data_IF_670586772526
#
_entry.id   IF_670586772526
#
_cell.length_a   1.000
_cell.length_b   1.000
_cell.length_c   1.000
_cell.angle_alpha   90.00
_cell.angle_beta   90.00
_cell.angle_gamma   90.00
#
_symmetry.space_group_name_H-M   'P 1'
#
loop_
_entity.id
_entity.type
_entity.pdbx_description
1 polymer ?
#
# COMPACT_ATOMS: atom_id res chain seq x y z
N UNK A 1 5.96 11.73 -4.31
CA UNK A 1 4.76 12.51 -4.58
C UNK A 1 5.59 13.94 -5.26
N UNK A 2 6.36 14.89 -4.38
CA UNK A 2 7.17 16.15 -5.56
C UNK A 2 7.31 15.68 -7.33
N UNK A 3 8.00 14.74 -7.62
CA UNK A 3 8.45 14.19 -8.82
C UNK A 3 6.83 13.74 -9.55
N UNK A 4 5.96 13.66 -9.05
CA UNK A 4 4.34 13.05 -10.18
C UNK A 4 4.16 14.28 -10.40
N UNK A 5 3.88 15.58 -9.48
CA UNK A 5 3.12 16.97 -9.86
C UNK A 5 3.71 17.58 -11.44
N UNK A 6 5.31 17.24 -11.22
CA UNK A 6 6.20 18.52 -12.39
C UNK A 6 5.71 17.25 -13.94
N UNK A 7 4.87 15.87 -13.99
CA UNK A 7 5.23 15.28 -14.75
C UNK A 7 3.64 15.03 -15.75
N UNK A 8 2.93 15.69 -15.33
CA UNK A 8 1.13 16.06 -15.91
C UNK A 8 1.33 17.26 -16.90
N UNK A 9 1.29 16.81 -17.90
CA UNK A 9 1.38 17.39 -19.31
C UNK A 9 -0.29 18.71 -19.34
N UNK A 10 -0.89 18.72 -18.42
CA UNK A 10 -1.92 19.74 -18.10
C UNK A 10 -1.56 20.76 -16.96
N UNK A 11 -0.63 20.43 -16.39
CA UNK A 11 0.31 21.54 -15.71
C UNK A 11 1.66 21.94 -16.12
N UNK A 12 2.15 21.35 -17.28
CA UNK A 12 3.06 22.26 -17.84
C UNK A 12 2.97 23.56 -18.71
N UNK A 13 1.53 24.25 -18.73
CA UNK A 13 1.70 25.63 -19.03
C UNK A 13 1.39 26.51 -18.27
N UNK A 14 1.62 25.96 -16.78
CA UNK A 14 1.22 27.03 -15.77
C UNK A 14 2.48 27.66 -15.15
N UNK A 15 2.52 28.42 -14.38
CA UNK A 15 3.90 29.21 -13.72
C UNK A 15 4.26 28.39 -13.10
N UNK A 16 5.78 28.11 -12.64
CA UNK A 16 5.85 27.19 -11.25
C UNK A 16 5.70 27.53 -9.95
N UNK A 17 5.27 28.97 -9.45
CA UNK A 17 4.37 28.90 -8.21
C UNK A 17 3.49 28.91 -8.07
N UNK A 18 2.48 28.35 -9.17
CA UNK A 18 1.06 28.20 -9.54
C UNK A 18 0.84 26.65 -8.94
N UNK A 19 2.21 26.25 -9.96
CA UNK A 19 2.61 24.74 -9.73
C UNK A 19 2.31 23.83 -8.13
N UNK A 20 3.38 24.52 -7.83
CA UNK A 20 3.78 24.13 -6.40
C UNK A 20 2.53 24.83 -5.22
N UNK A 21 1.64 25.98 -5.36
CA UNK A 21 0.38 25.77 -4.46
C UNK A 21 -0.67 24.86 -4.95
N UNK A 22 -0.91 24.31 -6.15
CA UNK A 22 -1.56 23.78 -6.74
C UNK A 22 -1.12 22.56 -5.85
N UNK A 23 -0.08 21.54 -6.12
CA UNK A 23 1.01 20.75 -6.18
C UNK A 23 0.38 20.60 -4.35
N UNK A 24 0.60 21.71 -3.54
CA UNK A 24 0.39 21.63 -1.57
C UNK A 24 -0.94 21.19 -1.45
N UNK A 25 -2.08 22.12 -1.88
CA UNK A 25 -3.17 21.63 -1.71
C UNK A 25 -3.67 20.50 -1.69
N UNK A 26 -3.46 20.08 -3.09
CA UNK A 26 -3.74 18.98 -3.72
C UNK A 26 -3.43 17.60 -2.45
N UNK A 27 -2.17 17.71 -2.36
CA UNK A 27 -1.44 16.74 -1.25
C UNK A 27 -2.04 16.94 0.25
N UNK A 28 -2.39 18.44 0.74
CA UNK A 28 -2.90 18.50 1.39
C UNK A 28 -4.44 17.51 1.44
N UNK A 29 -5.20 18.01 0.44
CA UNK A 29 -6.87 17.12 0.41
C UNK A 29 -6.53 15.71 0.21
N UNK A 30 -5.65 14.90 -0.19
CA UNK A 30 -5.30 13.97 -0.63
C UNK A 30 -4.85 13.35 0.66
N UNK A 31 -3.76 13.60 1.35
CA UNK A 31 -3.33 13.37 2.66
C UNK A 31 -4.15 13.30 3.78
N UNK A 32 -5.66 13.89 3.72
CA UNK A 32 -6.59 14.14 5.05
C UNK A 32 -7.51 12.71 4.32
N UNK A 33 -7.94 12.85 3.16
CA UNK A 33 -8.45 11.63 2.70
C UNK A 33 -7.72 10.76 3.39
N UNK A 34 -6.73 10.38 2.77
CA UNK A 34 -6.01 9.44 2.84
C UNK A 34 -5.78 8.90 4.14
N UNK A 35 -5.74 9.34 5.44
CA UNK A 35 -5.75 9.15 6.25
C UNK A 35 -7.17 8.73 6.88
N UNK A 36 -8.11 9.38 6.53
CA UNK A 36 -9.17 9.06 6.94
C UNK A 36 -9.29 7.47 5.82
N UNK A 37 -9.24 7.65 4.91
CA UNK A 37 -9.68 5.87 3.75
C UNK A 37 -8.42 4.73 4.97
N UNK A 38 -7.24 5.16 5.15
CA UNK A 38 -6.38 4.22 5.74
C UNK A 38 -6.98 3.17 7.43
N UNK A 39 -7.61 4.53 7.50
CA UNK A 39 -8.75 4.13 9.17
C UNK A 39 -9.76 2.45 8.61
N UNK A 40 -10.56 2.92 7.92
CA UNK A 40 -11.03 2.17 7.50
C UNK A 40 -10.47 1.19 6.80
N UNK A 41 -9.36 1.10 5.80
CA UNK A 41 -8.40 -0.16 5.76
C UNK A 41 -8.24 -1.27 6.70
N UNK A 42 -7.79 -0.71 7.79
CA UNK A 42 -6.91 -1.19 9.13
C UNK A 42 -8.59 -2.05 9.49
N UNK A 43 -9.23 -1.53 9.88
CA UNK A 43 -10.60 -2.09 10.29
C UNK A 43 -11.09 -3.12 8.76
N UNK A 44 -11.16 -2.95 7.71
CA UNK A 44 -11.59 -4.03 6.67
C UNK A 44 -10.45 -4.81 6.83
N UNK A 45 -9.08 -4.85 6.73
CA UNK A 45 -7.78 -5.91 7.19
C UNK A 45 -8.00 -6.95 7.99
N UNK A 46 -8.30 -6.20 9.66
CA UNK A 46 -8.86 -6.63 10.84
C UNK A 46 -9.79 -7.70 10.20
N UNK A 47 -10.60 -7.08 10.13
CA UNK A 47 -12.09 -8.68 8.86
C UNK A 47 -11.47 -9.25 8.55
N UNK A 48 -10.82 -9.20 7.56
CA UNK A 48 -10.37 -9.65 6.65
C UNK A 48 -9.55 -10.88 7.11
N UNK A 49 -8.54 -10.77 7.85
CA UNK A 49 -7.93 -11.83 8.58
C UNK A 49 -8.73 -12.45 9.30
N UNK A 50 -9.91 -12.54 10.35
CA UNK A 50 -10.89 -13.06 10.83
C UNK A 50 -11.18 -13.88 10.12
N UNK A 51 -11.98 -13.19 9.26
CA UNK A 51 -12.16 -14.12 7.90
C UNK A 51 -11.64 -15.15 7.11
N UNK A 52 -10.06 -14.83 7.05
CA UNK A 52 -9.60 -15.99 6.56
C UNK A 52 -9.66 -16.96 7.74
N UNK A 53 -8.88 -16.73 8.91
CA UNK A 53 -9.14 -17.74 10.18
C UNK A 53 -10.05 -18.67 10.14
N UNK A 54 -11.71 -17.81 9.99
CA UNK A 54 -12.81 -18.68 10.26
C UNK A 54 -12.64 -19.30 8.90
N UNK A 55 -12.49 -19.35 7.43
CA UNK A 55 -12.94 -19.94 6.20
C UNK A 55 -11.30 -20.79 6.04
N UNK A 56 -10.25 -20.56 7.12
CA UNK A 56 -9.31 -21.64 6.45
C UNK A 56 -9.48 -23.20 5.90
N UNK A 57 -10.55 -23.81 6.40
CA UNK A 57 -10.68 -25.05 6.11
C UNK A 57 -11.54 -25.30 4.67
N UNK A 58 -12.84 -24.47 4.53
CA UNK A 58 -13.67 -24.35 3.56
C UNK A 58 -13.20 -23.60 2.62
N UNK A 59 -12.14 -22.62 2.30
CA UNK A 59 -11.96 -21.66 1.10
C UNK A 59 -10.46 -21.92 1.06
N UNK A 60 -10.27 -22.54 -0.57
CA UNK A 60 -9.07 -22.79 -0.89
C UNK A 60 -8.02 -21.80 -0.94
N UNK A 61 -8.76 -20.31 -0.84
CA UNK A 61 -7.65 -19.29 -0.74
C UNK A 61 -7.59 -18.65 0.85
N UNK A 62 -8.56 -18.72 1.14
CA UNK A 62 -8.30 -18.91 2.58
C UNK A 62 -7.22 -19.59 3.29
N UNK A 63 -7.56 -20.93 3.03
CA UNK A 63 -6.38 -22.03 3.50
C UNK A 63 -5.00 -21.62 2.93
N UNK A 64 -4.66 -21.35 1.56
CA UNK A 64 -3.22 -20.97 1.01
C UNK A 64 -2.65 -19.67 1.66
N UNK A 65 -3.53 -19.04 1.89
CA UNK A 65 -3.45 -17.69 3.05
C UNK A 65 -2.61 -18.20 4.27
N UNK A 66 -3.60 -18.44 4.54
CA UNK A 66 -3.00 -19.25 5.92
C UNK A 66 -1.61 -20.23 6.18
N UNK A 67 -1.62 -20.91 5.19
CA UNK A 67 -0.69 -21.86 4.84
C UNK A 67 0.57 -21.02 4.47
N UNK A 68 0.79 -19.87 4.19
CA UNK A 68 1.99 -19.04 3.76
C UNK A 68 2.48 -18.23 5.20
N UNK A 69 1.31 -18.04 6.20
CA UNK A 69 1.95 -17.66 7.58
C UNK A 69 2.13 -19.03 8.25
N UNK A 70 1.89 -19.83 8.45
CA UNK A 70 2.16 -21.26 8.98
C UNK A 70 3.65 -21.69 8.66
N UNK A 71 3.94 -21.55 7.53
CA UNK A 71 5.12 -21.76 6.83
C UNK A 71 6.38 -20.21 7.16
N UNK A 72 6.05 -19.79 7.72
CA UNK A 72 6.85 -18.22 7.82
C UNK A 72 7.05 -18.26 9.65
N UNK A 73 6.03 -18.93 10.32
CA UNK A 73 6.37 -19.11 11.86
C UNK A 73 7.21 -19.66 12.20
N UNK A 74 7.81 -20.86 11.93
CA UNK A 74 8.96 -21.20 12.35
C UNK A 74 10.06 -20.46 11.80
N UNK A 75 10.59 -19.71 10.90
CA UNK A 75 11.53 -18.93 10.92
C UNK A 75 11.24 -17.43 11.27
N UNK A 76 9.74 -17.15 12.00
CA UNK A 76 9.87 -15.79 12.88
C UNK A 76 10.65 -16.53 14.29
N UNK A 77 9.92 -17.58 14.43
CA UNK A 77 10.47 -18.36 15.71
C UNK A 77 11.84 -18.97 16.37
N UNK A 78 12.15 -19.64 15.14
CA UNK A 78 13.40 -19.89 15.28
C UNK A 78 14.63 -19.52 15.38
N UNK A 79 15.94 -19.98 15.09
CA UNK A 79 17.25 -20.02 15.45
C UNK A 79 17.33 -19.19 13.78
N UNK A 80 17.98 -17.83 13.87
CA UNK A 80 18.35 -16.81 12.33
C UNK A 80 19.18 -17.14 12.26
N UNK A 81 20.47 -18.18 13.22
CA UNK A 81 21.69 -18.39 12.77
C UNK A 81 22.63 -17.06 13.59
N UNK A 82 24.41 -17.40 14.10
CA UNK A 82 24.72 -16.40 14.50
C UNK A 82 25.87 -15.66 13.43
N UNK A 83 25.46 -15.72 12.63
CA UNK A 83 26.31 -14.93 11.41
C UNK A 83 25.66 -13.52 10.35
N UNK A 84 26.16 -12.55 10.41
CA UNK A 84 25.19 -11.55 9.43
C UNK A 84 24.65 -12.47 8.24
N UNK A 85 25.42 -13.05 7.53
CA UNK A 85 24.83 -13.84 6.34
C UNK A 85 23.81 -14.34 6.57
N UNK A 86 23.53 -15.25 7.67
CA UNK A 86 22.50 -16.29 7.72
C UNK A 86 20.91 -15.80 8.22
N UNK A 87 21.44 -14.44 9.42
CA UNK A 87 20.24 -13.67 9.43
C UNK A 87 19.78 -12.69 8.07
N UNK A 88 20.54 -12.26 7.48
CA UNK A 88 20.24 -11.70 6.24
C UNK A 88 19.22 -12.56 5.69
N UNK A 89 19.76 -13.82 5.14
CA UNK A 89 18.93 -14.60 4.25
C UNK A 89 18.02 -15.40 4.88
N UNK A 90 17.76 -15.21 6.28
CA UNK A 90 16.28 -15.55 7.01
C UNK A 90 15.59 -14.58 6.53
N UNK A 91 15.52 -13.70 6.99
CA UNK A 91 15.16 -12.20 6.66
C UNK A 91 14.33 -12.27 5.27
N UNK A 92 15.54 -12.35 3.98
CA UNK A 92 14.89 -12.51 2.76
C UNK A 92 14.23 -13.56 2.40
N UNK A 93 13.95 -14.84 2.78
CA UNK A 93 13.32 -16.01 2.99
C UNK A 93 12.04 -15.70 3.70
N UNK A 94 11.73 -14.99 4.54
CA UNK A 94 11.01 -14.31 5.28
C UNK A 94 10.22 -13.63 4.39
N UNK A 95 10.53 -12.20 4.02
CA UNK A 95 10.07 -11.35 2.80
C UNK A 95 10.11 -12.14 1.67
N UNK A 96 10.41 -13.41 0.77
CA UNK A 96 10.40 -13.85 -0.26
C UNK A 96 8.57 -14.23 -0.15
N UNK A 97 9.12 -15.62 0.75
CA UNK A 97 7.84 -16.16 1.49
C UNK A 97 6.15 -15.42 1.68
N UNK A 98 6.08 -14.01 2.40
CA UNK A 98 5.51 -13.50 2.47
C UNK A 98 4.89 -12.31 1.45
N UNK A 99 5.30 -12.30 0.33
CA UNK A 99 5.44 -11.33 -0.74
C UNK A 99 4.44 -11.66 -1.50
N UNK A 100 3.49 -12.31 -1.53
CA UNK A 100 2.11 -12.56 -2.20
C UNK A 100 1.71 -11.59 -1.45
N UNK A 101 1.22 -12.23 0.03
CA UNK A 101 0.13 -11.98 0.91
C UNK A 101 0.61 -9.44 0.82
N UNK A 102 2.03 -9.37 1.12
CA UNK A 102 1.93 -7.98 1.15
C UNK A 102 1.31 -7.65 -0.31
N UNK A 103 1.41 -8.07 -1.34
CA UNK A 103 0.93 -7.25 -2.63
C UNK A 103 -0.34 -7.58 -2.48
N UNK A 104 -1.04 -8.50 -2.55
CA UNK A 104 -2.69 -8.70 -2.12
C UNK A 104 -3.01 -7.46 -1.04
N UNK A 105 -2.43 -7.27 0.09
CA UNK A 105 -2.69 -6.65 0.97
C UNK A 105 -2.92 -4.90 0.70
N UNK A 106 -1.14 -5.07 0.25
CA UNK A 106 -1.19 -3.19 -0.39
C UNK A 106 -1.59 -2.65 -1.48
N UNK A 107 -1.87 -3.51 -2.31
CA UNK A 107 -2.50 -3.16 -3.78
C UNK A 107 -3.82 -2.31 -3.54
N UNK A 108 -4.83 -2.51 -3.01
CA UNK A 108 -5.68 -2.17 -2.62
C UNK A 108 -5.89 -0.37 -2.08
N UNK A 109 -5.10 -0.51 -0.97
CA UNK A 109 -4.54 1.48 -0.65
C UNK A 109 -3.50 2.05 -1.38
N UNK A 110 -2.72 1.46 -2.31
CA UNK A 110 -1.86 2.36 -3.25
C UNK A 110 -2.56 2.58 -4.71
N UNK A 111 -3.58 1.21 -4.96
CA UNK A 111 -4.41 1.91 -6.28
C UNK A 111 -5.61 3.06 -5.83
N UNK A 112 -6.07 3.18 -4.18
CA UNK A 112 -6.45 3.92 -4.00
C UNK A 112 -6.45 5.65 -3.69
N UNK A 113 -4.80 5.62 -3.58
CA UNK A 113 -4.46 7.12 -3.02
C UNK A 113 -3.80 7.19 -4.76
N UNK A 114 -3.71 6.44 -5.63
CA UNK A 114 -3.46 6.87 -7.10
C UNK A 114 -4.42 7.77 -7.56
N UNK A 115 -5.63 6.68 -7.41
CA UNK A 115 -7.20 7.18 -8.22
C UNK A 115 -7.27 8.42 -7.74
N UNK A 116 -7.32 8.23 -6.20
CA UNK A 116 -7.76 9.90 -5.88
C UNK A 116 -6.88 11.01 -5.91
N UNK A 117 -5.99 10.92 -6.12
CA UNK A 117 -4.72 11.59 -6.97
C UNK A 117 -5.11 12.38 -8.00
N UNK A 118 -5.56 11.32 -9.01
CA UNK A 118 -5.44 11.43 -10.59
C UNK A 118 -7.04 12.21 -10.21
N UNK A 119 -7.92 12.25 -9.50
CA UNK A 119 -9.59 12.59 -9.89
C UNK A 119 -8.78 13.80 -8.91
N UNK A 120 -8.20 14.46 -8.27
CA UNK A 120 -8.04 15.73 -7.00
C UNK A 120 -7.18 16.54 -8.39
N UNK A 121 -5.98 16.31 -8.93
CA UNK A 121 -5.79 16.66 -10.10
C UNK A 121 -6.47 17.49 -11.08
N UNK A 122 -7.23 15.89 -11.87
CA UNK A 122 -7.79 16.86 -12.95
C UNK A 122 -9.10 17.10 -12.58
N UNK A 123 -9.78 17.65 -11.33
CA UNK A 123 -10.89 18.50 -10.91
C UNK A 123 -10.14 19.86 -10.82
N UNK A 124 -8.90 20.17 -10.44
CA UNK A 124 -8.71 21.41 -9.80
C UNK A 124 -8.09 22.23 -11.01
N UNK A 125 -7.17 21.22 -11.96
CA UNK A 125 -6.71 21.99 -13.74
C UNK A 125 -8.01 22.36 -14.48
N UNK A 126 -9.28 21.26 -13.92
CA UNK A 126 -10.43 21.23 -15.02
C UNK A 126 -11.38 22.64 -14.06
N UNK A 127 -11.21 23.02 -13.03
CA UNK A 127 -11.81 24.33 -12.18
C UNK A 127 -11.13 25.83 -13.10
N UNK A 128 -9.69 25.62 -13.73
CA UNK A 128 -9.12 26.92 -13.69
C UNK A 128 -9.22 27.76 -14.83
N UNK A 129 -9.52 26.42 -16.21
CA UNK A 129 -9.44 26.83 -17.42
C UNK A 129 -10.96 27.22 -17.59
#
# INVERSE_FOLDING_TARGET
MRKECKKNEGIEKLKEEEKEEICIEVSQKVRDLTLIFSIFYILATIKFIMWINMFQWQNAFAKWYWDVFDSVYPLITGDWGGTWNQISATVLLICLKLSPILIINSLPLVLFIVIMTNIFFRRKIGSRI
#
